data_IF_570016208206
#
_entry.id   IF_570016208206
#
_cell.length_a   1.000
_cell.length_b   1.000
_cell.length_c   1.000
_cell.angle_alpha   90.00
_cell.angle_beta   90.00
_cell.angle_gamma   90.00
#
_symmetry.space_group_name_H-M   'P 1'
#
loop_
_entity.id
_entity.type
_entity.pdbx_description
1 polymer ?
#
# COMPACT_ATOMS: atom_id res chain seq x y z
N UNK A 1 -6.45 13.36 29.48
CA UNK A 1 -7.33 12.32 29.08
C UNK A 1 -8.03 13.30 27.66
N UNK A 2 -8.37 13.11 26.90
CA UNK A 2 -9.23 13.55 25.77
C UNK A 2 -10.65 13.42 25.55
N UNK A 3 -11.57 14.66 25.83
CA UNK A 3 -12.89 14.30 25.51
C UNK A 3 -13.47 14.05 24.29
N UNK A 4 -14.62 13.43 24.59
CA UNK A 4 -15.33 11.99 22.80
C UNK A 4 -16.23 13.88 22.39
N UNK A 5 -16.43 14.61 24.13
CA UNK A 5 -17.54 15.67 23.61
C UNK A 5 -16.21 17.47 23.51
N UNK A 6 -16.71 18.39 22.51
CA UNK A 6 -17.56 18.24 21.45
C UNK A 6 -17.71 17.76 20.34
N UNK A 7 -16.29 16.84 20.05
CA UNK A 7 -15.68 16.79 18.52
C UNK A 7 -16.41 15.32 17.85
N UNK A 8 -17.19 14.52 19.11
CA UNK A 8 -17.70 13.02 18.36
C UNK A 8 -18.94 12.98 19.42
N UNK A 9 -19.98 12.68 18.42
CA UNK A 9 -21.32 11.98 18.63
C UNK A 9 -21.66 10.67 19.06
N UNK A 10 -20.68 9.78 18.24
CA UNK A 10 -20.83 8.69 18.15
C UNK A 10 -19.99 7.76 19.50
N UNK A 11 -20.07 8.45 20.58
CA UNK A 11 -19.65 7.66 21.69
C UNK A 11 -19.13 8.95 22.50
N UNK A 12 -19.47 8.51 24.09
CA UNK A 12 -19.61 9.56 25.25
C UNK A 12 -18.15 9.15 25.91
N UNK A 13 -17.48 8.15 25.60
CA UNK A 13 -16.25 7.43 26.59
C UNK A 13 -15.26 8.01 26.03
N UNK A 14 -14.65 8.94 26.82
CA UNK A 14 -13.48 9.47 26.57
C UNK A 14 -12.02 8.51 26.70
N UNK A 15 -12.09 7.59 27.18
CA UNK A 15 -11.17 6.56 27.18
C UNK A 15 -10.83 5.81 25.51
N UNK A 16 -11.93 5.76 25.26
CA UNK A 16 -11.68 5.21 23.63
C UNK A 16 -11.60 6.15 22.80
N UNK A 17 -11.58 7.21 22.81
CA UNK A 17 -11.16 8.58 22.14
C UNK A 17 -10.05 8.54 22.24
N UNK A 18 -8.98 8.73 23.70
CA UNK A 18 -8.11 8.97 24.31
C UNK A 18 -7.18 7.70 23.54
N UNK A 19 -7.36 6.39 23.83
CA UNK A 19 -6.72 5.31 23.06
C UNK A 19 -6.81 5.37 21.58
N UNK A 20 -7.75 5.67 21.05
CA UNK A 20 -7.90 5.38 19.50
C UNK A 20 -7.17 6.62 18.90
N UNK A 21 -7.05 8.03 19.49
CA UNK A 21 -5.95 8.99 19.01
C UNK A 21 -4.85 8.49 19.31
N UNK A 22 -4.38 7.82 20.24
CA UNK A 22 -3.11 7.54 20.65
C UNK A 22 -2.84 6.07 19.42
N UNK A 23 -3.54 5.37 19.03
CA UNK A 23 -3.26 4.79 18.61
C UNK A 23 -3.14 5.34 16.94
N UNK A 24 -3.86 6.11 16.79
CA UNK A 24 -3.68 6.81 15.32
C UNK A 24 -2.54 7.29 15.41
N UNK A 25 -1.90 7.79 16.38
CA UNK A 25 -0.55 8.70 16.65
C UNK A 25 0.58 7.79 16.17
N UNK A 26 0.40 7.32 16.79
CA UNK A 26 1.84 5.99 17.19
C UNK A 26 1.62 4.96 15.93
N UNK A 27 1.06 4.53 15.39
CA UNK A 27 0.42 3.95 13.94
C UNK A 27 0.54 4.64 12.92
N UNK A 28 -0.23 5.26 12.89
CA UNK A 28 -0.55 6.19 11.42
C UNK A 28 -0.31 7.43 11.05
N UNK A 29 -0.12 8.22 12.18
CA UNK A 29 0.11 9.42 12.00
C UNK A 29 2.51 9.26 11.95
N UNK A 30 2.77 8.54 12.90
CA UNK A 30 4.33 8.24 13.21
C UNK A 30 5.05 7.49 12.07
N UNK A 31 4.35 7.49 10.67
CA UNK A 31 4.99 7.39 9.39
C UNK A 31 4.25 8.58 8.52
N UNK A 32 3.22 8.58 8.20
CA UNK A 32 2.56 9.41 7.12
C UNK A 32 2.56 10.73 7.81
N UNK A 33 2.52 11.09 9.04
CA UNK A 33 2.36 12.82 9.69
C UNK A 33 1.95 13.57 9.04
N UNK A 34 0.28 12.63 8.73
CA UNK A 34 -1.02 13.67 8.48
C UNK A 34 -1.41 14.91 9.06
N UNK A 35 -0.62 14.68 9.98
CA UNK A 35 -1.47 16.22 11.24
C UNK A 35 -0.10 16.24 12.19
N UNK A 36 -0.03 17.50 12.31
CA UNK A 36 1.34 18.00 13.79
C UNK A 36 0.50 17.44 15.11
N UNK A 37 1.09 16.29 15.64
CA UNK A 37 0.53 16.07 16.68
C UNK A 37 0.20 16.60 18.06
N UNK A 38 1.26 17.46 18.36
CA UNK A 38 1.18 18.52 19.32
C UNK A 38 0.02 19.63 19.30
N UNK A 39 -0.20 19.72 17.75
CA UNK A 39 -0.71 20.94 17.92
C UNK A 39 -2.39 20.29 17.84
N UNK A 40 -3.01 19.33 17.30
CA UNK A 40 -3.65 18.59 17.09
C UNK A 40 -4.10 18.46 18.74
N UNK A 41 -3.51 18.12 19.61
CA UNK A 41 -3.92 17.23 20.54
C UNK A 41 -3.90 18.72 21.77
N UNK A 42 -3.44 19.67 21.39
CA UNK A 42 -3.70 20.80 22.31
C UNK A 42 -4.93 21.51 21.62
N UNK A 43 -5.02 21.57 20.26
CA UNK A 43 -6.32 21.62 20.03
C UNK A 43 -7.47 20.85 20.37
N UNK A 44 -7.52 20.33 20.65
CA UNK A 44 -8.77 18.98 20.63
C UNK A 44 -8.55 19.26 22.25
N UNK A 45 -7.80 19.00 23.23
CA UNK A 45 -7.87 19.75 24.45
C UNK A 45 -8.77 20.59 25.00
N UNK A 46 -8.49 21.87 24.41
CA UNK A 46 -9.20 22.94 24.33
C UNK A 46 -11.00 22.59 24.09
N UNK A 47 -11.20 21.78 23.67
CA UNK A 47 -13.06 21.51 23.30
C UNK A 47 -13.29 22.74 23.21
N UNK A 48 -12.76 23.54 22.56
CA UNK A 48 -13.50 24.98 21.81
C UNK A 48 -13.37 25.03 20.80
N UNK A 49 -14.09 24.65 19.96
CA UNK A 49 -14.54 25.30 18.28
C UNK A 49 -15.04 26.47 18.00
N UNK A 50 -14.48 26.73 16.83
CA UNK A 50 -13.55 26.58 15.43
C UNK A 50 -11.89 26.67 16.11
N UNK A 51 -11.30 25.95 15.53
CA UNK A 51 -9.78 25.58 16.01
C UNK A 51 -8.75 25.39 14.70
N UNK A 52 -8.39 25.51 13.76
CA UNK A 52 -7.49 25.67 12.92
C UNK A 52 -6.34 24.20 12.54
N UNK A 53 -6.75 23.60 14.06
CA UNK A 53 -5.68 22.36 14.08
C UNK A 53 -6.66 21.01 14.40
N UNK A 54 -7.76 21.47 14.81
CA UNK A 54 -9.01 20.31 15.41
C UNK A 54 -10.76 20.86 14.86
N UNK A 55 -11.28 19.56 13.87
CA UNK A 55 -12.40 19.92 13.96
C UNK A 55 -13.25 18.60 14.27
N UNK A 56 -14.99 18.56 14.16
CA UNK A 56 -15.64 17.12 14.62
C UNK A 56 -14.92 16.31 13.27
N UNK A 57 -14.61 16.88 12.08
CA UNK A 57 -14.70 16.00 10.98
C UNK A 57 -13.03 15.58 10.62
N UNK A 58 -12.01 16.04 11.52
CA UNK A 58 -10.93 16.11 11.34
C UNK A 58 -10.67 14.44 12.25
N UNK A 59 -11.50 14.76 13.70
CA UNK A 59 -11.33 14.17 14.87
C UNK A 59 -12.30 12.36 14.52
N UNK A 60 -13.52 12.89 13.89
CA UNK A 60 -13.76 11.27 13.41
C UNK A 60 -13.22 10.46 12.52
N UNK A 61 -12.44 11.16 11.56
CA UNK A 61 -11.50 10.41 10.12
C UNK A 61 -10.69 10.63 10.93
N UNK A 62 -9.59 10.16 12.30
CA UNK A 62 -8.97 10.09 12.87
C UNK A 62 -9.14 8.43 13.89
N UNK A 63 -10.48 8.69 14.20
CA UNK A 63 -10.91 7.49 14.84
C UNK A 63 -11.25 6.83 14.17
N UNK A 64 -11.99 7.04 13.09
CA UNK A 64 -12.12 5.69 12.01
C UNK A 64 -10.91 5.16 11.31
N UNK A 65 -9.78 6.00 11.19
CA UNK A 65 -8.67 4.95 10.73
C UNK A 65 -8.23 4.14 12.00
N UNK A 66 -7.86 4.90 12.96
CA UNK A 66 -7.29 4.23 14.55
C UNK A 66 -7.89 2.98 14.41
N UNK A 67 -9.56 3.15 14.08
CA UNK A 67 -10.06 1.71 14.56
C UNK A 67 -9.45 0.51 13.49
N UNK A 68 -9.11 0.82 12.64
CA UNK A 68 -8.17 -0.69 11.83
C UNK A 68 -7.51 -1.29 12.39
N UNK A 69 -6.47 -0.30 13.20
CA UNK A 69 -5.94 -1.16 14.27
C UNK A 69 -5.95 -1.62 15.56
N UNK A 70 -7.49 -1.38 16.04
CA UNK A 70 -7.94 -1.37 17.34
C UNK A 70 -8.23 -2.81 17.68
N UNK A 71 -8.40 -3.09 18.99
CA UNK A 71 -9.19 -4.42 19.14
C UNK A 71 -10.05 -3.92 20.17
N UNK A 72 -10.73 -2.71 20.63
CA UNK A 72 -11.39 -2.86 21.57
C UNK A 72 -13.14 -2.95 21.09
N UNK A 73 -13.45 -3.90 21.65
CA UNK A 73 -15.42 -4.62 21.36
C UNK A 73 -15.99 -3.41 20.81
N UNK A 74 -15.96 -2.13 21.44
CA UNK A 74 -16.79 -0.65 21.38
C UNK A 74 -16.18 -0.07 19.66
N UNK A 75 -15.47 -0.69 18.92
CA UNK A 75 -15.24 -0.06 17.75
C UNK A 75 -15.75 -0.88 16.74
N UNK A 76 -16.35 -2.14 17.22
CA UNK A 76 -17.24 -3.19 16.24
C UNK A 76 -18.62 -2.84 16.01
N UNK A 77 -18.84 -2.33 15.06
CA UNK A 77 -20.50 -2.09 14.98
C UNK A 77 -21.25 -3.54 14.64
N UNK A 78 -20.65 -4.83 14.40
CA UNK A 78 -21.48 -5.62 14.19
C UNK A 78 -20.10 -6.76 14.94
N UNK A 79 -20.51 -7.53 15.94
CA UNK A 79 -19.60 -8.05 16.76
C UNK A 79 -18.99 -9.38 16.00
N UNK A 80 -17.53 -9.44 16.29
CA UNK A 80 -17.07 -10.60 15.03
C UNK A 80 -16.77 -9.71 13.79
N UNK A 81 -17.01 -8.72 13.11
CA UNK A 81 -16.86 -8.68 11.86
C UNK A 81 -15.82 -7.38 11.91
N UNK A 82 -14.70 -7.97 11.72
CA UNK A 82 -13.68 -6.87 11.01
C UNK A 82 -13.95 -5.87 9.94
N UNK A 83 -14.84 -6.14 8.74
CA UNK A 83 -15.31 -5.15 8.32
C UNK A 83 -16.27 -3.90 9.17
N UNK A 84 -16.62 -4.34 9.95
CA UNK A 84 -17.76 -3.59 10.75
C UNK A 84 -17.10 -1.91 11.50
N UNK A 85 -15.32 -2.52 11.72
CA UNK A 85 -14.65 -1.78 12.56
C UNK A 85 -14.92 -0.43 12.66
N UNK A 86 -15.08 0.77 13.18
CA UNK A 86 -14.93 1.98 13.14
C UNK A 86 -15.72 2.68 12.01
N UNK A 87 -17.03 1.80 11.60
CA UNK A 87 -17.58 2.21 10.54
C UNK A 87 -18.61 3.57 11.16
N UNK A 88 -18.93 3.93 12.21
CA UNK A 88 -19.38 4.30 13.05
C UNK A 88 -18.71 5.46 12.88
N UNK A 89 -17.89 5.83 13.18
CA UNK A 89 -16.87 7.24 13.15
C UNK A 89 -16.58 7.72 11.49
N UNK A 90 -16.51 6.29 10.70
CA UNK A 90 -16.62 6.62 9.24
C UNK A 90 -17.59 7.34 8.49
N UNK A 91 -18.85 6.89 8.82
CA UNK A 91 -19.81 7.88 8.45
C UNK A 91 -20.47 8.98 9.37
N UNK A 92 -19.90 9.13 10.38
CA UNK A 92 -19.94 10.59 10.73
C UNK A 92 -19.56 11.35 10.38
N UNK A 93 -17.80 11.27 10.37
CA UNK A 93 -17.06 12.18 9.29
C UNK A 93 -17.19 12.10 7.70
N UNK A 94 -18.09 11.13 7.22
CA UNK A 94 -18.76 11.70 5.64
C UNK A 94 -20.41 13.04 5.60
N UNK A 95 -20.73 12.36 6.97
CA UNK A 95 -21.90 13.02 7.20
C UNK A 95 -21.18 14.79 7.13
N UNK A 96 -20.50 14.56 8.07
CA UNK A 96 -19.31 16.09 8.33
C UNK A 96 -19.09 16.69 7.06
N UNK A 97 -18.39 16.08 6.49
CA UNK A 97 -17.91 16.62 4.91
C UNK A 97 -18.94 17.16 4.20
N UNK A 98 -20.16 16.11 4.19
CA UNK A 98 -21.50 16.78 3.44
C UNK A 98 -21.55 18.55 3.90
N UNK A 99 -21.64 18.86 5.35
CA UNK A 99 -22.00 19.62 5.96
C UNK A 99 -20.87 20.71 5.54
N UNK A 100 -19.36 20.45 5.51
CA UNK A 100 -18.58 21.86 5.31
C UNK A 100 -19.07 22.33 3.60
N UNK A 101 -19.80 21.68 3.02
CA UNK A 101 -19.83 22.60 1.43
C UNK A 101 -18.77 23.06 0.59
N UNK A 102 -17.77 22.33 0.68
CA UNK A 102 -17.05 22.65 -0.41
C UNK A 102 -15.66 23.18 0.12
N UNK A 103 -15.96 24.12 1.55
CA UNK A 103 -15.35 24.82 2.20
C UNK A 103 -13.63 24.28 2.77
N UNK A 104 -12.69 25.14 2.03
CA UNK A 104 -11.02 24.51 2.33
C UNK A 104 -10.51 25.07 3.67
N UNK A 105 -10.06 24.00 3.99
CA UNK A 105 -9.35 24.40 5.58
C UNK A 105 -8.32 23.20 5.66
N UNK A 106 -7.30 23.36 6.67
CA UNK A 106 -6.12 22.37 6.74
C UNK A 106 -6.77 21.13 7.60
N UNK A 107 -7.45 21.20 8.63
CA UNK A 107 -8.59 20.00 9.17
C UNK A 107 -9.56 19.46 8.06
N UNK A 108 -10.02 19.95 7.03
CA UNK A 108 -10.75 19.38 6.13
C UNK A 108 -9.51 18.64 5.06
N UNK A 109 -8.39 19.34 5.14
CA UNK A 109 -7.57 18.33 3.75
C UNK A 109 -7.02 17.12 4.88
N UNK A 110 -6.78 17.35 5.45
CA UNK A 110 -6.09 16.22 6.40
C UNK A 110 -7.13 15.08 7.14
N UNK A 111 -8.50 15.57 7.03
CA UNK A 111 -9.56 14.52 7.10
C UNK A 111 -9.39 13.68 5.67
N UNK A 112 -10.05 14.38 4.89
CA UNK A 112 -10.60 14.02 3.54
C UNK A 112 -8.92 12.93 3.28
N UNK A 113 -7.91 13.23 3.08
CA UNK A 113 -6.35 12.62 3.14
C UNK A 113 -6.46 10.99 4.23
N UNK A 114 -6.84 11.23 5.15
CA UNK A 114 -6.94 10.17 6.21
C UNK A 114 -8.37 9.16 5.51
N UNK A 115 -9.54 9.57 5.56
CA UNK A 115 -10.62 9.12 5.00
C UNK A 115 -10.22 8.42 3.49
N UNK A 116 -9.83 8.81 2.51
CA UNK A 116 -9.29 8.42 1.19
C UNK A 116 -8.49 7.18 1.52
N UNK A 117 -7.32 6.97 2.60
CA UNK A 117 -6.50 5.83 2.82
C UNK A 117 -7.19 4.84 3.24
N UNK A 118 -8.66 5.58 4.78
CA UNK A 118 -8.98 4.54 5.09
C UNK A 118 -10.19 3.88 4.81
N UNK A 119 -10.24 4.62 3.39
CA UNK A 119 -11.57 3.85 2.35
C UNK A 119 -10.60 2.68 1.64
N UNK A 120 -9.48 3.39 1.10
CA UNK A 120 -8.52 2.06 0.55
C UNK A 120 -7.91 1.02 1.26
N UNK A 121 -7.88 1.15 2.63
CA UNK A 121 -7.57 0.01 3.50
C UNK A 121 -8.64 -0.96 4.03
N UNK A 122 -10.10 -0.69 3.74
CA UNK A 122 -11.44 -1.42 3.84
C UNK A 122 -11.72 -1.70 2.55
N UNK A 123 -10.57 -1.65 0.79
CA UNK A 123 -11.15 -2.53 -0.31
C UNK A 123 -11.87 -0.92 -0.93
N UNK A 124 -12.17 0.06 -0.67
CA UNK A 124 -13.36 0.98 -1.22
C UNK A 124 -12.86 2.07 -2.07
N UNK A 125 -11.46 2.10 -2.30
CA UNK A 125 -11.19 3.06 -3.11
C UNK A 125 -11.40 3.70 -4.30
N UNK A 126 -12.18 2.82 -5.03
CA UNK A 126 -13.22 3.51 -5.91
C UNK A 126 -13.74 4.72 -5.53
N UNK A 127 -14.77 4.65 -4.26
CA UNK A 127 -15.26 5.43 -3.84
C UNK A 127 -14.64 6.55 -2.56
N UNK A 128 -13.38 6.45 -2.91
CA UNK A 128 -12.43 7.66 -2.17
C UNK A 128 -12.12 8.63 -3.71
N UNK A 129 -12.23 8.37 -4.70
CA UNK A 129 -12.18 8.95 -5.99
C UNK A 129 -12.46 10.68 -5.70
N UNK A 130 -13.67 10.66 -5.55
CA UNK A 130 -13.74 12.29 -4.59
C UNK A 130 -13.54 12.85 -4.48
N UNK A 131 -12.94 12.38 -3.14
CA UNK A 131 -11.40 12.70 -2.08
C UNK A 131 -10.17 13.35 -2.75
N UNK A 132 -9.88 12.14 -3.91
CA UNK A 132 -8.75 12.59 -4.89
C UNK A 132 -8.63 13.98 -5.55
N UNK A 133 -10.15 14.50 -6.16
CA UNK A 133 -10.55 15.38 -6.96
C UNK A 133 -10.35 16.82 -5.91
N UNK A 134 -10.95 16.74 -4.70
CA UNK A 134 -10.59 17.35 -4.01
C UNK A 134 -9.21 17.48 -3.18
N UNK A 135 -8.10 16.70 -2.88
CA UNK A 135 -7.22 16.87 -2.74
C UNK A 135 -6.13 17.77 -3.74
N UNK A 136 -6.35 17.14 -5.34
CA UNK A 136 -6.13 17.50 -6.41
C UNK A 136 -6.06 18.99 -6.66
N UNK A 137 -7.88 19.63 -6.08
CA UNK A 137 -8.13 20.80 -6.16
C UNK A 137 -7.03 21.98 -5.11
N UNK A 138 -6.51 21.20 -4.12
CA UNK A 138 -5.70 21.34 -3.29
C UNK A 138 -4.01 21.38 -2.88
N UNK A 139 -4.10 20.40 -3.99
CA UNK A 139 -2.29 19.92 -4.39
C UNK A 139 -1.45 21.70 -4.71
N UNK A 140 -2.16 22.53 -4.54
CA UNK A 140 -1.70 24.20 -4.65
C UNK A 140 -0.79 24.25 -3.23
N UNK A 141 -1.27 23.72 -2.19
CA UNK A 141 -0.72 24.08 -0.59
C UNK A 141 0.91 23.71 -1.28
N UNK A 142 1.63 24.49 -1.06
CA UNK A 142 3.39 23.80 -1.26
C UNK A 142 3.78 23.55 0.18
N UNK A 143 2.95 23.92 1.49
CA UNK A 143 4.00 23.21 3.00
C UNK A 143 3.00 21.68 2.75
N UNK A 144 1.85 21.05 1.80
CA UNK A 144 1.54 19.84 2.30
C UNK A 144 2.41 19.11 0.83
N UNK A 145 2.85 19.70 -0.06
CA UNK A 145 4.18 18.81 -0.93
C UNK A 145 5.44 18.83 -0.15
N UNK A 146 5.93 19.77 0.44
CA UNK A 146 7.37 19.71 1.00
C UNK A 146 7.39 18.91 2.37
N UNK A 147 5.81 19.10 3.01
CA UNK A 147 6.26 18.09 4.24
C UNK A 147 5.92 16.75 4.83
N UNK A 148 5.02 16.28 3.62
CA UNK A 148 5.19 15.08 3.51
C UNK A 148 5.91 13.99 2.44
N UNK A 149 7.41 13.64 2.83
CA UNK A 149 7.81 12.89 2.10
C UNK A 149 7.33 11.93 0.94
N UNK A 150 6.17 11.09 1.39
CA UNK A 150 5.29 10.57 0.37
C UNK A 150 4.56 11.41 -1.01
N UNK A 151 3.90 12.25 -0.65
CA UNK A 151 3.41 13.09 -1.46
C UNK A 151 4.28 13.24 -2.94
N UNK A 152 5.52 13.88 -2.77
CA UNK A 152 6.88 13.79 -3.34
C UNK A 152 6.97 12.66 -4.13
N UNK A 153 7.22 11.83 -3.35
CA UNK A 153 7.14 10.31 -3.99
C UNK A 153 5.94 10.14 -4.81
N UNK A 154 5.12 9.87 -4.53
CA UNK A 154 4.04 9.31 -5.04
C UNK A 154 3.23 10.30 -6.10
N UNK A 155 4.06 11.32 -5.76
CA UNK A 155 3.58 12.38 -7.30
C UNK A 155 4.73 12.27 -8.49
N UNK A 156 5.85 11.75 -7.59
CA UNK A 156 7.11 11.67 -8.72
C UNK A 156 6.92 10.19 -9.48
N UNK A 157 6.56 9.23 -8.60
CA UNK A 157 6.37 7.88 -9.19
C UNK A 157 5.08 7.54 -9.93
N UNK A 158 4.22 8.62 -10.12
CA UNK A 158 2.74 8.29 -10.25
C UNK A 158 3.05 8.92 -12.02
N UNK A 159 3.86 10.03 -11.81
CA UNK A 159 4.53 10.47 -13.01
C UNK A 159 5.28 9.52 -13.83
N UNK A 160 6.57 9.11 -13.40
CA UNK A 160 7.29 7.91 -13.80
C UNK A 160 6.17 6.97 -14.27
N UNK A 161 5.68 6.62 -13.97
CA UNK A 161 4.87 4.94 -14.33
C UNK A 161 3.75 5.19 -14.64
N UNK A 162 3.44 6.42 -15.04
CA UNK A 162 1.97 6.78 -16.05
C UNK A 162 2.15 8.14 -17.20
N UNK A 163 3.51 8.36 -17.16
CA UNK A 163 3.80 9.04 -18.47
C UNK A 163 3.40 8.17 -19.92
N UNK A 164 2.41 8.43 -21.09
CA UNK A 164 1.99 7.99 -22.11
C UNK A 164 2.89 7.94 -23.01
N UNK A 165 3.80 8.62 -23.31
CA UNK A 165 4.99 8.99 -24.10
C UNK A 165 5.96 7.91 -24.65
N UNK A 166 6.03 7.41 -25.54
CA UNK A 166 7.21 6.18 -25.70
C UNK A 166 8.44 6.99 -26.08
N UNK A 167 8.76 7.95 -25.74
CA UNK A 167 10.25 8.44 -25.44
C UNK A 167 10.44 8.38 -23.83
N UNK A 168 9.76 7.79 -22.99
CA UNK A 168 9.91 7.68 -21.39
C UNK A 168 10.93 7.25 -20.64
N UNK A 169 11.54 5.82 -21.72
CA UNK A 169 12.38 5.26 -20.93
C UNK A 169 14.00 5.76 -20.77
N UNK A 170 14.34 6.64 -21.88
CA UNK A 170 15.62 7.26 -21.44
C UNK A 170 15.11 8.31 -20.37
N UNK A 171 14.30 9.07 -19.86
CA UNK A 171 13.79 9.42 -18.56
C UNK A 171 13.63 9.08 -17.47
N UNK A 172 13.01 7.72 -17.48
CA UNK A 172 12.52 7.23 -16.54
C UNK A 172 13.84 6.29 -15.67
N UNK A 173 15.02 5.50 -16.17
CA UNK A 173 16.01 5.22 -15.71
C UNK A 173 16.73 5.94 -15.17
N UNK A 174 16.97 7.09 -16.09
CA UNK A 174 17.96 8.16 -15.01
C UNK A 174 17.35 8.80 -13.52
N UNK A 175 15.62 8.96 -13.97
CA UNK A 175 14.90 9.43 -12.50
C UNK A 175 14.65 8.14 -11.98
N UNK A 176 14.76 6.83 -12.16
CA UNK A 176 14.88 5.61 -11.02
C UNK A 176 16.07 5.95 -10.20
N UNK A 177 17.31 5.89 -11.03
CA UNK A 177 18.49 6.02 -10.77
C UNK A 177 18.48 7.13 -9.58
N UNK A 178 18.86 8.37 -9.81
CA UNK A 178 18.10 9.67 -8.92
C UNK A 178 18.04 9.56 -7.92
N UNK A 179 16.45 8.92 -8.02
CA UNK A 179 15.55 8.60 -7.01
C UNK A 179 16.42 7.29 -5.77
N UNK A 180 16.92 7.03 -5.88
CA UNK A 180 17.96 5.72 -5.73
C UNK A 180 19.11 6.15 -4.55
N UNK A 181 19.92 7.30 -4.94
CA UNK A 181 20.74 8.10 -4.34
C UNK A 181 20.16 8.83 -3.20
N UNK A 182 18.72 9.11 -3.61
CA UNK A 182 18.26 10.43 -2.35
C UNK A 182 17.33 9.83 -1.76
N UNK A 183 17.54 8.18 -1.27
CA UNK A 183 16.11 8.21 -0.55
C UNK A 183 17.45 6.74 0.12
N UNK A 184 17.60 6.84 1.68
CA UNK A 184 17.94 5.69 2.70
C UNK A 184 17.07 4.57 3.07
N UNK A 185 17.50 3.72 3.63
CA UNK A 185 17.19 1.97 3.73
C UNK A 185 16.11 2.63 4.72
N UNK A 186 14.29 2.76 4.05
CA UNK A 186 13.61 2.95 4.95
C UNK A 186 12.34 1.56 4.37
N UNK A 187 11.58 0.56 4.78
CA UNK A 187 10.34 0.10 4.44
C UNK A 187 9.83 1.05 3.57
N UNK A 188 9.26 2.18 2.97
CA UNK A 188 8.90 3.34 2.24
C UNK A 188 9.55 2.90 0.38
N UNK A 189 10.82 3.16 0.64
CA UNK A 189 11.71 3.18 -0.31
C UNK A 189 12.00 1.75 -0.98
N UNK A 190 12.16 0.36 -0.26
CA UNK A 190 11.65 -0.64 -0.61
C UNK A 190 10.74 -0.36 -1.45
N UNK A 191 9.44 -0.68 -1.06
CA UNK A 191 8.39 -0.56 -1.67
C UNK A 191 7.99 -0.06 -3.24
N UNK A 192 8.77 1.21 -3.15
CA UNK A 192 8.98 2.33 -3.90
C UNK A 192 9.76 1.55 -5.28
N UNK A 193 10.75 1.34 -4.74
CA UNK A 193 11.85 0.80 -5.56
C UNK A 193 11.36 -0.82 -6.03
N UNK A 194 11.09 -1.55 -5.46
CA UNK A 194 10.55 -3.02 -5.86
C UNK A 194 9.34 -2.82 -7.20
N UNK A 195 8.64 -2.05 -6.75
CA UNK A 195 7.55 -1.42 -7.85
C UNK A 195 8.10 -0.80 -9.00
N UNK A 196 8.87 -0.24 -9.13
CA UNK A 196 9.54 0.60 -10.03
C UNK A 196 10.63 -0.19 -11.12
N UNK A 197 11.48 -1.16 -10.05
CA UNK A 197 12.32 -2.26 -11.36
C UNK A 197 11.45 -3.28 -11.72
N UNK A 198 10.64 -3.51 -11.22
CA UNK A 198 9.66 -4.32 -11.62
C UNK A 198 8.57 -3.77 -12.93
N UNK A 199 8.09 -2.99 -13.14
CA UNK A 199 7.89 -2.28 -13.67
C UNK A 199 8.85 -1.79 -15.08
N UNK A 200 9.76 -1.17 -14.85
CA UNK A 200 11.06 -0.63 -15.76
C UNK A 200 11.73 -2.12 -16.43
N UNK A 201 12.16 -3.45 -15.75
CA UNK A 201 12.06 -4.66 -16.54
C UNK A 201 11.01 -5.31 -17.85
N UNK A 202 9.68 -5.11 -16.52
CA UNK A 202 9.12 -5.40 -17.76
C UNK A 202 8.60 -4.67 -19.19
N UNK A 203 8.86 -3.36 -18.96
CA UNK A 203 8.65 -2.29 -20.03
C UNK A 203 9.94 -2.77 -21.07
N UNK A 204 11.00 -3.02 -21.10
CA UNK A 204 12.24 -2.97 -21.57
C UNK A 204 12.08 -4.58 -22.27
N UNK A 205 11.74 -5.41 -21.23
CA UNK A 205 11.05 -7.09 -21.91
C UNK A 205 10.53 -6.80 -23.43
N UNK A 206 9.05 -5.99 -23.07
CA UNK A 206 8.27 -5.71 -24.09
C UNK A 206 8.52 -4.85 -25.10
N UNK A 207 9.35 -3.94 -25.19
CA UNK A 207 10.24 -3.52 -26.23
C UNK A 207 10.60 -4.28 -27.05
N UNK A 208 12.14 -4.81 -26.35
CA UNK A 208 12.43 -5.95 -27.06
C UNK A 208 12.27 -6.65 -28.00
N UNK A 209 10.76 -7.21 -27.59
CA UNK A 209 9.77 -7.88 -28.26
C UNK A 209 8.99 -7.41 -29.28
N UNK A 210 8.70 -6.36 -29.53
CA UNK A 210 8.45 -5.98 -30.26
C UNK A 210 9.33 -5.06 -31.77
N UNK A 211 10.77 -4.80 -31.40
CA UNK A 211 11.16 -4.39 -32.58
C UNK A 211 12.09 -5.07 -33.46
N UNK A 212 11.60 -5.05 -34.54
CA UNK A 212 12.31 -5.97 -35.60
C UNK A 212 14.39 -5.29 -35.72
N UNK A 213 14.68 -6.57 -35.96
CA UNK A 213 16.37 -6.10 -35.95
C UNK A 213 16.72 -4.75 -36.91
N UNK A 214 16.19 -3.61 -36.24
CA UNK A 214 16.78 -2.32 -36.64
C UNK A 214 17.76 -2.46 -36.43
N UNK A 215 19.09 -2.25 -37.15
CA UNK A 215 20.71 -1.72 -37.05
C UNK A 215 20.78 -0.52 -35.86
N UNK A 216 21.20 -1.47 -34.73
CA UNK A 216 21.94 -0.62 -33.52
C UNK A 216 22.91 0.70 -34.23
N UNK A 217 22.16 1.81 -34.21
CA UNK A 217 23.58 3.13 -34.41
C UNK A 217 23.63 3.07 -33.03
N UNK A 218 25.29 3.28 -32.99
CA UNK A 218 25.96 3.23 -31.57
C UNK A 218 26.05 4.57 -30.86
N UNK A 219 25.27 4.80 -30.29
CA UNK A 219 25.11 5.92 -29.49
C UNK A 219 26.44 5.83 -28.62
N UNK A 220 26.98 6.80 -28.08
CA UNK A 220 27.96 6.88 -26.97
C UNK A 220 27.02 7.26 -25.75
N UNK A 221 26.54 5.95 -25.33
CA UNK A 221 26.90 6.35 -23.64
C UNK A 221 27.61 5.07 -23.05
N UNK A 222 28.42 5.52 -22.59
CA UNK A 222 29.82 4.89 -21.24
C UNK A 222 28.55 3.80 -20.88
N UNK A 223 29.73 2.80 -21.20
CA UNK A 223 29.60 1.06 -21.03
C UNK A 223 28.89 0.99 -19.45
N UNK A 224 29.25 1.84 -18.69
CA UNK A 224 28.76 1.30 -17.81
C UNK A 224 26.94 2.00 -16.85
N UNK A 225 26.41 2.83 -18.54
CA UNK A 225 25.31 3.48 -18.28
C UNK A 225 24.31 2.67 -18.80
N UNK A 226 25.04 1.94 -20.09
CA UNK A 226 24.00 0.48 -20.75
C UNK A 226 23.73 -0.35 -20.21
N UNK A 227 23.97 -1.13 -19.61
CA UNK A 227 23.62 -2.11 -18.38
C UNK A 227 22.36 -1.84 -17.55
N UNK A 228 22.07 -0.47 -17.41
CA UNK A 228 20.53 -0.15 -16.83
C UNK A 228 19.52 0.16 -17.86
N UNK A 229 20.26 -0.15 -19.15
CA UNK A 229 18.71 -0.28 -20.16
C UNK A 229 18.57 -2.10 -20.49
N UNK A 230 19.15 -2.81 -19.94
CA UNK A 230 18.92 -3.99 -20.04
C UNK A 230 17.60 -4.47 -19.34
N UNK A 231 16.94 -4.95 -19.44
CA UNK A 231 16.01 -5.75 -18.78
C UNK A 231 15.89 -6.79 -17.53
N UNK A 232 17.29 -7.73 -18.11
CA UNK A 232 17.87 -8.53 -16.82
C UNK A 232 18.16 -7.70 -16.19
N UNK A 233 18.87 -6.76 -15.78
CA UNK A 233 19.43 -6.01 -14.88
C UNK A 233 17.62 -5.53 -13.96
N UNK A 234 17.30 -5.07 -14.28
CA UNK A 234 16.20 -4.66 -13.69
C UNK A 234 15.42 -5.65 -13.08
N UNK A 235 15.40 -6.56 -13.53
CA UNK A 235 14.75 -8.00 -12.94
C UNK A 235 15.21 -8.55 -12.09
N UNK A 236 16.20 -8.59 -12.12
CA UNK A 236 17.59 -9.51 -11.65
C UNK A 236 17.76 -7.91 -9.57
N UNK A 237 17.36 -7.00 -10.22
CA UNK A 237 17.07 -5.68 -9.13
C UNK A 237 16.21 -5.92 -8.06
N UNK A 238 14.92 -6.01 -8.89
CA UNK A 238 13.34 -6.75 -8.72
C UNK A 238 13.28 -7.61 -7.21
N UNK A 239 13.80 -8.46 -7.87
CA UNK A 239 13.88 -9.90 -7.07
C UNK A 239 14.77 -9.90 -5.47
N UNK A 240 15.99 -9.08 -5.82
CA UNK A 240 17.07 -8.89 -4.95
C UNK A 240 16.10 -8.04 -3.94
N UNK A 241 15.76 -6.61 -4.18
CA UNK A 241 14.78 -5.89 -3.53
C UNK A 241 13.50 -6.75 -2.86
N UNK A 242 13.11 -7.71 -3.27
CA UNK A 242 11.53 -8.61 -2.73
C UNK A 242 12.39 -9.64 -1.88
N UNK A 243 13.56 -9.78 -2.00
CA UNK A 243 13.68 -11.08 -0.55
C UNK A 243 14.34 -10.04 0.62
N UNK A 244 14.93 -8.93 0.22
CA UNK A 244 15.34 -7.63 1.38
C UNK A 244 13.98 -7.31 2.22
N UNK A 245 13.05 -7.09 1.35
CA UNK A 245 11.57 -6.80 1.74
C UNK A 245 10.74 -7.77 2.57
N UNK A 246 11.53 -9.46 2.21
CA UNK A 246 10.96 -10.62 3.17
C UNK A 246 11.65 -10.46 4.10
N UNK A 247 12.83 -10.02 4.16
CA UNK A 247 13.86 -10.15 5.85
C UNK A 247 12.95 -9.05 6.38
N UNK A 248 12.48 -7.72 5.97
CA UNK A 248 12.06 -6.33 6.84
C UNK A 248 10.87 -6.86 7.15
N UNK A 249 10.24 -7.94 6.19
CA UNK A 249 8.97 -7.92 6.93
C UNK A 249 9.09 -9.18 8.04
N UNK A 250 9.86 -10.03 8.28
CA UNK A 250 10.07 -11.26 9.56
C UNK A 250 10.45 -10.20 10.31
N UNK A 251 11.41 -8.86 10.53
CA UNK A 251 11.54 -8.16 11.65
C UNK A 251 10.16 -7.96 12.86
N UNK A 252 9.63 -7.05 11.12
CA UNK A 252 8.59 -6.82 11.32
C UNK A 252 7.16 -7.21 12.15
N UNK A 253 7.31 -8.51 11.83
CA UNK A 253 6.47 -9.39 12.68
C UNK A 253 6.98 -9.90 14.02
N UNK A 254 8.50 -10.08 13.65
CA UNK A 254 8.80 -10.56 15.22
C UNK A 254 8.64 -9.72 16.28
N UNK A 255 8.41 -8.26 16.06
CA UNK A 255 8.29 -6.40 16.94
C UNK A 255 7.11 -6.72 17.01
N UNK A 256 6.06 -6.86 16.16
CA UNK A 256 4.75 -6.07 15.95
C UNK A 256 3.60 -7.39 16.05
N UNK A 257 3.82 -8.54 15.68
CA UNK A 257 2.91 -9.41 15.81
C UNK A 257 1.98 -9.34 14.87
N UNK A 258 1.70 -8.58 13.36
CA UNK A 258 0.80 -8.21 12.23
C UNK A 258 -0.37 -8.20 12.94
N UNK A 259 -0.63 -7.48 14.36
CA UNK A 259 -2.10 -6.73 14.46
C UNK A 259 -1.86 -5.83 13.83
N UNK A 260 -0.68 -4.79 14.00
CA UNK A 260 -0.96 -3.34 13.04
C UNK A 260 -0.72 -3.35 11.75
N UNK A 261 -1.45 -2.54 11.00
CA UNK A 261 -1.62 -2.87 9.56
C UNK A 261 -1.22 -1.45 9.27
N UNK A 262 0.29 -1.48 8.61
CA UNK A 262 0.85 0.02 7.78
C UNK A 262 0.99 -0.27 6.49
N UNK A 263 0.75 1.17 5.90
CA UNK A 263 0.31 0.88 4.37
C UNK A 263 1.53 0.34 3.88
N UNK A 264 2.70 0.45 4.10
CA UNK A 264 4.05 0.10 3.49
C UNK A 264 4.47 -1.68 3.76
N UNK A 265 3.84 -1.79 5.06
CA UNK A 265 3.73 -3.07 4.82
C UNK A 265 3.01 -4.15 4.36
N UNK A 266 2.09 -3.67 4.26
CA UNK A 266 1.01 -4.03 2.99
C UNK A 266 1.57 -3.71 1.68
N UNK A 267 1.98 -2.65 1.66
CA UNK A 267 2.50 -2.54 -0.17
C UNK A 267 4.04 -3.77 0.09
N UNK A 268 4.82 -3.89 0.73
CA UNK A 268 5.94 -4.39 0.68
C UNK A 268 5.76 -6.17 0.75
N UNK A 269 4.69 -6.39 1.53
CA UNK A 269 4.15 -7.82 1.73
C UNK A 269 3.78 -8.28 0.30
N UNK A 270 2.78 -7.36 -0.37
CA UNK A 270 2.09 -7.96 -1.42
C UNK A 270 2.87 -7.84 -3.00
N UNK A 271 3.74 -6.56 -3.11
CA UNK A 271 4.53 -6.40 -4.31
C UNK A 271 5.68 -7.38 -4.30
N UNK A 272 6.37 -8.11 -3.03
CA UNK A 272 7.24 -9.09 -2.62
C UNK A 272 6.85 -10.08 -3.17
N UNK A 273 5.57 -10.58 -2.84
CA UNK A 273 4.35 -12.10 -2.76
C UNK A 273 4.67 -12.50 -3.95
N UNK A 274 4.45 -11.38 -4.91
CA UNK A 274 4.29 -11.34 -6.75
C UNK A 274 5.21 -11.40 -7.05
N UNK A 275 6.34 -10.73 -6.85
CA UNK A 275 7.79 -10.85 -7.78
C UNK A 275 8.21 -12.03 -7.06
N UNK A 276 8.53 -12.68 -6.12
CA UNK A 276 9.12 -13.83 -5.80
C UNK A 276 8.05 -15.16 -6.19
N UNK A 277 7.08 -14.58 -6.16
CA UNK A 277 5.89 -16.19 -7.55
C UNK A 277 6.44 -16.02 -8.28
N UNK A 278 6.41 -15.17 -9.16
CA UNK A 278 7.06 -15.03 -10.53
C UNK A 278 9.11 -15.29 -10.42
N UNK A 279 9.29 -15.17 -9.56
CA UNK A 279 10.73 -15.81 -9.74
C UNK A 279 10.67 -17.08 -9.27
N UNK A 280 9.89 -17.34 -8.66
CA UNK A 280 9.67 -19.17 -7.96
C UNK A 280 9.12 -19.89 -9.50
N UNK A 281 8.25 -19.39 -10.20
CA UNK A 281 7.92 -20.25 -11.34
C UNK A 281 9.46 -20.03 -12.64
N UNK A 282 10.30 -19.20 -12.65
CA UNK A 282 11.83 -19.08 -13.19
C UNK A 282 12.74 -20.23 -13.36
N UNK A 283 13.05 -19.98 -11.31
CA UNK A 283 14.31 -20.53 -11.14
C UNK A 283 14.22 -20.91 -9.61
N UNK A 284 15.06 -21.93 -9.22
CA UNK A 284 14.46 -22.96 -8.48
C UNK A 284 16.23 -22.91 -7.08
N UNK A 285 17.05 -21.98 -7.57
CA UNK A 285 18.04 -21.74 -7.07
C UNK A 285 18.44 -20.96 -6.10
N UNK A 286 19.42 -20.63 -5.04
CA UNK A 286 19.93 -20.21 -4.17
C UNK A 286 20.38 -18.27 -5.04
N UNK A 287 20.23 -17.53 -3.97
CA UNK A 287 20.31 -16.60 -5.41
C UNK A 287 21.76 -15.62 -3.90
N UNK A 288 22.39 -14.70 -4.97
CA UNK A 288 23.41 -14.27 -3.63
C UNK A 288 23.34 -12.67 -4.09
N UNK A 289 21.69 -11.86 -3.18
CA UNK A 289 22.26 -10.39 -3.68
C UNK A 289 23.09 -10.04 -3.50
N UNK A 290 23.02 -8.75 -4.63
CA UNK A 290 24.38 -7.92 -4.25
C UNK A 290 24.38 -6.53 -3.36
N UNK A 291 25.40 -7.35 -2.14
CA UNK A 291 25.42 -7.04 -0.78
C UNK A 291 25.84 -5.27 -0.60
N UNK A 292 26.39 -4.89 -1.63
CA UNK A 292 26.90 -3.90 -2.09
C UNK A 292 26.07 -2.35 -2.05
N UNK A 293 24.76 -2.35 -2.16
CA UNK A 293 23.83 -1.71 -1.92
C UNK A 293 23.12 -1.44 -1.02
N UNK A 294 22.94 -2.54 -0.03
CA UNK A 294 21.75 -2.72 0.96
C UNK A 294 22.19 -2.77 2.42
N UNK A 295 21.76 -2.13 3.28
CA UNK A 295 22.34 -2.40 4.68
C UNK A 295 21.14 -3.72 5.66
N UNK A 296 20.35 -4.18 5.11
CA UNK A 296 19.38 -5.15 5.20
C UNK A 296 19.61 -6.61 4.77
N UNK A 297 20.15 -7.24 6.00
CA UNK A 297 20.33 -8.76 4.76
C UNK A 297 19.10 -9.37 4.01
N UNK A 298 19.37 -10.23 2.96
CA UNK A 298 18.11 -10.86 1.98
C UNK A 298 18.15 -11.92 2.09
N UNK A 299 17.17 -12.92 2.37
CA UNK A 299 16.58 -14.09 1.82
C UNK A 299 17.40 -15.01 1.19
N UNK A 300 18.29 -15.76 0.73
CA UNK A 300 19.38 -16.47 0.02
C UNK A 300 18.38 -16.74 -1.05
N UNK A 301 17.54 -17.49 -0.53
CA UNK A 301 16.19 -18.97 -0.93
C UNK A 301 14.76 -18.19 -1.18
N UNK A 302 14.47 -17.63 -2.77
CA UNK A 302 12.99 -17.39 -3.20
C UNK A 302 12.12 -17.80 -2.28
N UNK A 303 12.15 -18.61 -1.87
CA UNK A 303 11.03 -19.84 -1.47
C UNK A 303 10.49 -19.30 -0.67
N UNK A 304 11.77 -19.04 0.65
CA UNK A 304 11.62 -18.70 2.22
C UNK A 304 11.41 -17.32 2.34
N UNK A 305 11.69 -16.65 1.43
CA UNK A 305 11.07 -15.37 1.10
C UNK A 305 9.37 -15.17 0.45
N UNK A 306 9.08 -15.73 -0.48
CA UNK A 306 7.94 -16.15 -0.90
C UNK A 306 6.83 -16.21 0.36
N UNK A 307 7.62 -16.99 1.36
CA UNK A 307 6.99 -17.79 2.29
C UNK A 307 6.55 -16.43 3.52
N UNK A 308 7.52 -15.79 3.64
CA UNK A 308 7.65 -15.20 4.48
C UNK A 308 6.62 -13.46 4.26
N UNK A 309 6.92 -13.01 2.91
CA UNK A 309 6.20 -12.37 2.71
C UNK A 309 4.19 -12.17 2.41
N UNK A 310 4.28 -13.44 2.00
CA UNK A 310 3.08 -13.96 2.01
C UNK A 310 2.48 -14.42 3.33
N UNK A 311 3.10 -14.63 4.05
CA UNK A 311 3.01 -14.85 5.34
C UNK A 311 2.20 -13.65 6.30
N UNK A 312 3.20 -12.59 6.20
CA UNK A 312 2.23 -11.57 6.56
C UNK A 312 1.29 -10.67 6.16
N UNK A 313 1.48 -10.87 4.33
CA UNK A 313 -0.12 -10.30 3.72
C UNK A 313 -0.74 -11.29 4.38
N UNK A 314 -0.69 -12.40 4.72
CA UNK A 314 -2.29 -13.06 5.18
C UNK A 314 -2.42 -12.65 6.64
N UNK A 315 -1.29 -11.99 7.64
CA UNK A 315 -1.69 -11.81 8.98
C UNK A 315 -2.42 -10.20 8.56
N UNK A 316 -2.05 -9.48 7.44
CA UNK A 316 -2.49 -8.10 7.13
C UNK A 316 -4.14 -8.10 6.98
N UNK A 317 -4.59 -9.81 6.22
CA UNK A 317 -5.74 -9.75 5.46
C UNK A 317 -6.69 -10.36 6.41
N UNK A 318 -6.07 -10.69 7.57
CA UNK A 318 -7.18 -10.57 8.65
C UNK A 318 -7.55 -9.24 9.27
N UNK A 319 -6.91 -8.56 9.14
CA UNK A 319 -7.08 -6.78 9.69
C UNK A 319 -7.96 -5.77 8.85
N UNK A 320 -7.50 -5.95 7.40
CA UNK A 320 -7.93 -5.33 6.69
C UNK A 320 -8.44 -5.54 5.25
N UNK A 321 -9.37 -5.39 4.23
CA UNK A 321 -10.02 -5.75 3.11
C UNK A 321 -8.99 -6.16 1.90
N UNK A 322 -8.70 -4.82 1.95
CA UNK A 322 -7.78 -4.71 0.39
C UNK A 322 -6.45 -5.58 0.44
N UNK A 323 -5.90 -6.44 1.86
CA UNK A 323 -5.36 -7.42 2.11
C UNK A 323 -5.49 -8.33 2.18
N UNK A 324 -7.21 -8.79 1.99
CA UNK A 324 -7.91 -9.88 1.94
C UNK A 324 -7.31 -9.94 0.25
N UNK A 325 -8.36 -9.23 -0.18
CA UNK A 325 -8.31 -9.04 -2.08
C UNK A 325 -6.89 -9.97 -2.84
N UNK A 326 -5.33 -8.63 -2.06
CA UNK A 326 -4.47 -9.19 -2.60
C UNK A 326 -3.75 -10.30 -2.14
N UNK A 327 -4.11 -10.91 -0.66
CA UNK A 327 -3.66 -12.40 -1.19
C UNK A 327 -4.75 -13.08 -1.79
N UNK A 328 -5.66 -13.19 -2.11
CA UNK A 328 -6.59 -13.85 -2.89
C UNK A 328 -6.11 -14.29 -4.26
N UNK A 329 -5.73 -12.52 -4.62
CA UNK A 329 -5.30 -12.95 -6.23
C UNK A 329 -3.19 -13.13 -6.13
N UNK A 330 -2.62 -13.42 -5.17
CA UNK A 330 -1.34 -14.11 -5.16
C UNK A 330 -2.06 -15.88 -5.12
N UNK A 331 -3.43 -15.84 -4.42
CA UNK A 331 -3.25 -17.51 -4.73
C UNK A 331 -3.39 -17.70 -5.58
N UNK A 332 -4.89 -17.25 -6.15
CA UNK A 332 -5.24 -17.27 -7.67
C UNK A 332 -3.87 -17.28 -8.81
N UNK A 333 -3.00 -16.30 -8.61
CA UNK A 333 -2.21 -16.38 -9.72
C UNK A 333 -0.95 -17.42 -9.32
N UNK A 334 -0.93 -17.96 -8.33
CA UNK A 334 0.09 -18.98 -7.92
C UNK A 334 -0.35 -20.43 -8.53
N UNK A 335 -1.61 -20.29 -8.56
CA UNK A 335 -2.72 -21.63 -9.52
C UNK A 335 -2.57 -21.49 -10.71
N UNK A 336 -2.75 -20.08 -11.57
CA UNK A 336 -2.61 -20.26 -12.68
C UNK A 336 -0.83 -20.11 -13.02
N UNK A 337 0.07 -20.02 -12.68
CA UNK A 337 1.39 -19.80 -12.92
C UNK A 337 1.66 -21.52 -12.41
N UNK A 338 0.92 -22.46 -11.97
CA UNK A 338 1.47 -23.88 -11.30
C UNK A 338 3.03 -23.91 -10.68
N UNK A 339 2.73 -22.80 -9.46
CA UNK A 339 3.64 -22.45 -8.27
C UNK A 339 2.98 -23.08 -7.31
N UNK A 340 3.53 -24.60 -6.40
CA UNK A 340 3.45 -25.27 -5.82
C UNK A 340 3.79 -24.03 -4.15
N UNK A 341 2.79 -23.53 -3.29
CA UNK A 341 2.86 -22.63 -2.21
C UNK A 341 3.58 -23.67 -1.19
N UNK A 342 4.31 -23.08 -0.13
CA UNK A 342 4.88 -23.81 1.19
C UNK A 342 3.17 -23.71 1.76
N UNK A 343 3.51 -25.08 2.58
CA UNK A 343 2.31 -25.94 3.25
C UNK A 343 2.30 -25.29 4.40
N UNK A 344 3.10 -24.48 5.03
CA UNK A 344 3.14 -23.59 6.22
C UNK A 344 1.89 -22.85 6.02
N UNK A 345 1.96 -22.10 4.69
CA UNK A 345 1.29 -20.98 4.19
C UNK A 345 -0.05 -21.24 3.78
N UNK A 346 -0.49 -22.79 2.74
CA UNK A 346 -1.61 -23.14 2.88
C UNK A 346 -2.72 -22.97 3.86
N UNK A 347 -2.28 -23.72 4.92
CA UNK A 347 -2.59 -23.98 5.94
C UNK A 347 -3.48 -22.43 6.37
N UNK A 348 -3.03 -21.61 6.73
CA UNK A 348 -3.26 -20.24 7.29
C UNK A 348 -4.48 -19.59 6.37
N UNK A 349 -4.42 -19.75 4.65
CA UNK A 349 -5.85 -19.14 3.87
C UNK A 349 -6.87 -19.91 4.63
N UNK A 350 -6.69 -21.43 5.53
CA UNK A 350 -8.25 -22.26 5.83
C UNK A 350 -8.53 -21.50 6.70
N UNK A 351 -7.74 -21.54 7.60
CA UNK A 351 -7.70 -20.40 8.98
C UNK A 351 -8.18 -18.92 9.07
N UNK A 352 -7.46 -18.18 7.78
CA UNK A 352 -8.16 -16.68 7.41
C UNK A 352 -9.94 -17.08 6.71
N UNK A 353 -9.65 -18.26 6.19
CA UNK A 353 -11.25 -17.92 5.41
C UNK A 353 -12.44 -18.20 6.36
N UNK A 354 -11.68 -19.42 7.63
CA UNK A 354 -12.94 -19.57 8.64
C UNK A 354 -13.07 -18.29 9.31
N UNK A 355 -12.33 -17.36 9.69
CA UNK A 355 -12.41 -16.28 10.88
C UNK A 355 -12.57 -14.81 9.78
N UNK A 356 -12.60 -15.14 8.68
CA UNK A 356 -12.47 -13.75 8.23
C UNK A 356 -13.19 -14.01 6.24
N UNK A 357 -12.83 -14.69 5.74
CA UNK A 357 -14.38 -15.13 4.30
C UNK A 357 -15.09 -15.42 4.12
N UNK A 358 -16.20 -15.82 5.37
CA UNK A 358 -17.31 -15.87 5.46
C UNK A 358 -17.97 -16.52 3.90
N UNK A 359 -18.93 -17.10 4.13
CA UNK A 359 -19.36 -17.19 2.66
C UNK A 359 -20.39 -15.93 1.83
N UNK A 360 -20.84 -15.07 2.62
CA UNK A 360 -21.27 -13.89 2.65
C UNK A 360 -20.47 -12.73 2.26
N UNK A 361 -20.48 -12.03 0.68
CA UNK A 361 -19.53 -11.32 1.00
C UNK A 361 -18.18 -10.58 0.49
N UNK A 362 -17.75 -11.68 -0.94
CA UNK A 362 -16.53 -11.68 -1.70
C UNK A 362 -16.97 -10.15 -2.62
N UNK A 363 -18.40 -9.66 -2.50
CA UNK A 363 -18.93 -8.82 -3.40
C UNK A 363 -19.02 -7.11 -2.64
N UNK A 364 -18.01 -6.96 -1.98
CA UNK A 364 -18.30 -5.56 -1.39
C UNK A 364 -16.83 -5.12 -1.54
N UNK A 365 -15.78 -5.80 -1.73
CA UNK A 365 -14.88 -5.03 -2.69
C UNK A 365 -14.88 -4.50 -4.21
N UNK A 366 -14.90 -2.99 -3.69
CA UNK A 366 -14.66 -2.16 -4.97
C UNK A 366 -13.30 -1.76 -5.15
N UNK A 367 -12.15 -2.07 -5.58
CA UNK A 367 -10.60 -1.78 -5.58
C UNK A 367 -10.22 -1.68 -6.27
N UNK A 368 -9.75 -0.63 -7.07
CA UNK A 368 -8.80 -0.36 -8.26
C UNK A 368 -7.29 -0.78 -7.67
N UNK A 369 -7.33 -1.37 -6.95
CA UNK A 369 -5.72 -1.77 -6.60
C UNK A 369 -5.25 -2.95 -7.59
N UNK A 370 -3.66 -3.08 -8.35
CA UNK A 370 -3.68 -3.97 -9.30
C UNK A 370 -3.13 -5.20 -8.82
N UNK A 371 -2.98 -6.60 -9.65
CA UNK A 371 -2.24 -7.68 -9.74
C UNK A 371 -0.67 -7.37 -10.41
N UNK A 372 0.17 -7.07 -9.68
CA UNK A 372 1.58 -6.87 -9.61
C UNK A 372 2.77 -8.14 -10.75
N UNK A 373 2.02 -9.35 -10.67
CA UNK A 373 2.50 -10.34 -11.53
C UNK A 373 1.69 -9.84 -12.70
N UNK A 374 0.74 -9.71 -13.31
CA UNK A 374 -0.31 -9.18 -14.49
C UNK A 374 0.48 -8.22 -15.19
N UNK A 375 0.48 -6.65 -14.30
CA UNK A 375 1.07 -5.72 -14.51
C UNK A 375 2.37 -6.01 -15.37
N UNK A 376 3.55 -6.92 -14.32
CA UNK A 376 4.52 -7.21 -15.35
C UNK A 376 4.75 -7.57 -16.33
N UNK A 377 4.10 -8.96 -16.18
CA UNK A 377 3.99 -9.62 -17.41
C UNK A 377 2.98 -8.46 -18.52
N UNK A 378 2.10 -7.42 -19.00
CA UNK A 378 1.98 -6.81 -19.68
C UNK A 378 2.65 -5.45 -20.04
N UNK A 379 3.88 -4.97 -19.51
CA UNK A 379 4.21 -3.72 -19.69
C UNK A 379 3.60 -2.75 -18.96
N UNK A 380 2.92 -3.09 -18.27
CA UNK A 380 2.11 -1.90 -17.98
C UNK A 380 0.67 -2.40 -17.20
N UNK A 381 -0.10 -1.36 -16.71
CA UNK A 381 -2.01 -1.78 -16.19
C UNK A 381 -2.75 -1.54 -17.74
N UNK A 382 -2.75 -2.61 -18.26
CA UNK A 382 -4.40 -2.50 -18.99
C UNK A 382 -5.76 -2.13 -18.14
N UNK A 383 -6.54 -1.92 -18.88
CA UNK A 383 -8.10 -1.73 -18.79
C UNK A 383 -8.42 -3.46 -18.34
N UNK A 384 -9.37 -3.28 -17.18
CA UNK A 384 -9.85 -4.58 -16.60
C UNK A 384 -9.01 -5.48 -15.61
N UNK A 385 -7.82 -5.08 -15.32
CA UNK A 385 -6.86 -5.95 -14.12
C UNK A 385 -7.25 -5.07 -13.02
N UNK A 386 -8.07 -4.33 -12.60
CA UNK A 386 -8.59 -4.32 -11.06
C UNK A 386 -8.63 -5.60 -9.51
N UNK A 387 -8.85 -5.59 -8.94
CA UNK A 387 -8.88 -6.65 -7.99
C UNK A 387 -10.41 -6.93 -7.82
N UNK A 388 -10.72 -5.99 -8.30
CA UNK A 388 -12.48 -6.79 -8.13
C UNK A 388 -12.54 -7.16 -9.67
N UNK A 389 -12.48 -6.69 -10.60
CA UNK A 389 -12.35 -7.32 -12.05
C UNK A 389 -11.55 -8.99 -12.00
N UNK A 390 -10.18 -8.81 -11.57
CA UNK A 390 -9.74 -9.72 -11.63
C UNK A 390 -10.59 -10.69 -10.18
N UNK A 391 -10.93 -10.69 -9.21
CA UNK A 391 -11.52 -11.48 -8.28
C UNK A 391 -13.01 -12.13 -8.78
N UNK A 392 -13.43 -10.97 -9.95
CA UNK A 392 -14.94 -11.60 -10.39
C UNK A 392 -14.73 -12.46 -11.44
N UNK A 393 -13.89 -12.22 -12.64
CA UNK A 393 -13.45 -13.50 -12.94
C UNK A 393 -12.83 -14.72 -12.62
N UNK A 394 -12.24 -14.16 -11.44
CA UNK A 394 -11.51 -15.51 -10.83
C UNK A 394 -12.48 -16.33 -10.07
N UNK A 395 -13.53 -16.01 -9.80
CA UNK A 395 -14.66 -16.37 -8.93
C UNK A 395 -15.04 -17.97 -8.95
N UNK A 396 -14.89 -18.70 -10.11
CA UNK A 396 -15.18 -19.74 -10.05
C UNK A 396 -14.27 -20.90 -9.59
N UNK A 397 -13.03 -20.37 -9.54
CA UNK A 397 -11.43 -20.85 -9.17
C UNK A 397 -11.40 -21.43 -7.68
N UNK A 398 -11.12 -23.04 -7.76
CA UNK A 398 -10.65 -23.07 -6.22
C UNK A 398 -9.91 -22.51 -5.76
N UNK A 399 -10.03 -22.10 -4.44
CA UNK A 399 -8.33 -21.93 -3.67
C UNK A 399 -7.49 -23.18 -2.99
#
# INVERSE_FOLDING_TARGET
MLSASPWTRMTDDDLLVSRLVTIFLNYQNAYWRYLEADLFLQAMKLAHPPSDFCSPFLVNAVLAMASLSAEYRAVFVEAGDYTSRGRQFHEEAMRLWLLEEGRASVTNLQALVILSMEASLRGKDKLARPFGFAKARYRGNVLFRERCMLTRLTHDLNQLLFTQDGEGMYSLVPAALSLRERLYDCCEYLCVRMTLASNIGARLQSQDSQSEPRSREPHHAAEADGEHFEAAYWTSEAADLALQAAKLLEYYRSVYGLKVVLPFIFQAATTASFILLDLCSRETGRRRPNDELHSIEAFEEPRSGLEESFRCLLGLATQVSIARGAALMVLKTAKIMKVELPASVMRLPRTVAEIVWGTKNDRSLSSSYPNYALVAAKGGRPEGLTMEELLNKWSNMSI
#
